data_IF_304830647651
#
_entry.id   IF_304830647651
#
_cell.length_a   1.000
_cell.length_b   1.000
_cell.length_c   1.000
_cell.angle_alpha   90.00
_cell.angle_beta   90.00
_cell.angle_gamma   90.00
#
_symmetry.space_group_name_H-M   'P 1'
#
loop_
_entity.id
_entity.type
_entity.pdbx_description
1 polymer ?
#
# COMPACT_ATOMS: atom_id res chain seq x y z
N UNK A 1 0.39 -4.13 12.40
CA UNK A 1 0.01 -2.61 12.37
C UNK A 1 -0.83 -3.63 10.66
N UNK A 2 -2.45 -2.82 10.61
CA UNK A 2 -3.14 -3.05 9.52
C UNK A 2 -3.06 -2.00 8.25
N UNK A 3 -3.22 -2.19 7.27
CA UNK A 3 -3.41 -1.44 6.38
C UNK A 3 -4.84 -1.86 5.54
N UNK A 4 -5.21 -0.96 4.93
CA UNK A 4 -5.97 -1.45 3.66
C UNK A 4 -5.95 -0.58 2.57
N UNK A 5 -6.05 -1.61 1.60
CA UNK A 5 -4.96 -1.22 0.01
C UNK A 5 -6.08 -1.59 -1.11
N UNK A 6 -6.10 -0.73 -2.31
CA UNK A 6 -6.72 -0.88 -3.36
C UNK A 6 -6.21 -0.37 -4.88
N UNK A 7 -5.93 -0.75 -6.08
CA UNK A 7 -5.47 0.29 -6.96
C UNK A 7 -7.01 0.85 -8.08
N UNK A 8 -6.73 2.37 -7.68
CA UNK A 8 -7.39 3.18 -8.70
C UNK A 8 -7.14 2.86 -9.97
N UNK A 9 -7.48 2.36 -11.14
CA UNK A 9 -7.28 1.94 -12.39
C UNK A 9 -7.02 3.56 -13.17
N UNK A 10 -8.45 4.04 -12.58
CA UNK A 10 -8.64 5.68 -13.60
C UNK A 10 -7.34 6.61 -13.21
N UNK A 11 -7.02 6.57 -11.78
CA UNK A 11 -5.99 7.41 -11.79
C UNK A 11 -4.71 6.45 -11.60
N UNK A 12 -4.58 5.42 -12.20
CA UNK A 12 -3.32 4.45 -12.55
C UNK A 12 -2.32 4.50 -11.06
N UNK A 13 -3.19 4.74 -9.42
CA UNK A 13 -2.27 4.75 -8.11
C UNK A 13 -2.77 3.63 -7.58
N UNK A 14 -1.88 3.08 -6.38
CA UNK A 14 -2.07 2.13 -5.47
C UNK A 14 -2.35 3.43 -4.10
N UNK A 15 -3.52 3.21 -3.55
CA UNK A 15 -4.03 4.25 -2.65
C UNK A 15 -4.19 2.53 -1.38
N UNK A 16 -2.83 3.01 -0.61
CA UNK A 16 -2.76 2.33 0.90
C UNK A 16 -3.17 3.55 2.34
N UNK A 17 -3.73 2.79 2.90
CA UNK A 17 -4.27 3.47 4.44
C UNK A 17 -4.06 2.63 5.34
N UNK A 18 -3.40 3.08 6.35
CA UNK A 18 -2.64 2.60 7.78
C UNK A 18 -4.30 2.49 8.56
N UNK A 19 -4.93 1.52 9.08
CA UNK A 19 -6.25 1.33 9.31
C UNK A 19 -6.57 2.04 10.70
N UNK A 20 -5.61 1.98 11.82
CA UNK A 20 -5.68 2.70 13.12
C UNK A 20 -5.67 3.93 13.07
N UNK A 21 -4.96 5.15 12.44
CA UNK A 21 -4.34 6.42 11.90
C UNK A 21 -5.08 7.13 10.71
N UNK A 22 -5.65 6.47 10.74
CA UNK A 22 -6.16 6.46 8.88
C UNK A 22 -5.70 7.62 7.95
N UNK A 23 -4.26 7.18 8.22
CA UNK A 23 -3.11 7.73 7.72
C UNK A 23 -3.07 7.04 5.96
N UNK A 24 -3.22 8.04 5.06
CA UNK A 24 -3.07 7.72 3.43
C UNK A 24 -1.72 7.73 3.24
N UNK A 25 -1.05 6.69 2.15
CA UNK A 25 -0.18 7.02 0.89
C UNK A 25 -0.42 6.55 0.16
N UNK A 26 -0.18 7.14 -1.17
CA UNK A 26 -0.28 7.11 -2.74
C UNK A 26 0.72 6.60 -3.12
N UNK A 27 0.60 5.49 -4.25
CA UNK A 27 2.02 5.21 -4.93
C UNK A 27 1.46 4.81 -6.44
N UNK A 28 1.88 6.15 -6.73
CA UNK A 28 1.90 6.61 -8.36
C UNK A 28 2.72 6.15 -9.41
N UNK A 29 4.13 5.33 -8.87
CA UNK A 29 5.12 4.79 -9.64
C UNK A 29 5.05 3.81 -10.02
N UNK A 30 4.86 3.04 -11.09
CA UNK A 30 4.51 1.59 -11.61
C UNK A 30 5.48 0.69 -11.28
N UNK A 31 6.96 0.97 -11.15
CA UNK A 31 8.24 -0.02 -10.73
C UNK A 31 7.43 0.28 -8.93
N UNK A 32 7.60 0.86 -8.23
CA UNK A 32 7.27 0.92 -6.79
C UNK A 32 5.53 0.23 -6.51
N UNK A 33 4.51 0.23 -7.64
CA UNK A 33 3.21 -0.75 -7.34
C UNK A 33 3.37 -2.23 -7.29
N UNK A 34 4.12 -2.35 -8.74
CA UNK A 34 4.61 -3.89 -8.93
C UNK A 34 5.81 -4.36 -7.81
N UNK A 35 6.15 -3.73 -7.48
CA UNK A 35 7.23 -4.20 -5.82
C UNK A 35 6.65 -3.97 -4.89
N UNK A 36 5.43 -3.18 -4.63
CA UNK A 36 4.15 -3.77 -3.06
C UNK A 36 3.47 -5.30 -4.16
N UNK A 37 3.02 -5.11 -5.27
CA UNK A 37 1.89 -6.30 -5.55
C UNK A 37 2.93 -7.68 -5.34
N UNK A 38 4.15 -7.34 -5.65
CA UNK A 38 5.21 -8.69 -5.64
C UNK A 38 5.60 -9.29 -3.96
N UNK A 39 5.42 -7.84 -2.81
CA UNK A 39 5.59 -8.25 -1.47
C UNK A 39 4.20 -8.64 -0.79
N UNK A 40 3.05 -8.53 -1.21
CA UNK A 40 1.85 -9.17 -1.02
C UNK A 40 1.37 -10.40 -1.75
N UNK A 41 2.03 -10.97 -2.87
CA UNK A 41 1.73 -12.31 -3.97
C UNK A 41 0.60 -11.93 -4.82
N UNK A 42 0.60 -10.56 -4.83
CA UNK A 42 -1.01 -10.30 -5.35
C UNK A 42 -0.53 -9.37 -7.46
N UNK A 43 -1.78 -9.70 -7.66
CA UNK A 43 -1.94 -9.50 -9.27
C UNK A 43 -2.43 -7.44 -8.84
N UNK A 44 -2.64 -7.06 -10.32
CA UNK A 44 -2.85 -5.45 -10.15
C UNK A 44 -4.98 -6.06 -10.01
N UNK A 45 -5.29 -7.10 -10.59
CA UNK A 45 -6.67 -7.75 -10.60
C UNK A 45 -7.09 -7.88 -9.34
N UNK A 46 -6.19 -8.35 -8.55
CA UNK A 46 -6.79 -8.55 -7.06
C UNK A 46 -7.03 -7.35 -6.49
N UNK A 47 -6.14 -6.13 -6.46
CA UNK A 47 -6.81 -4.57 -5.64
C UNK A 47 -7.68 -4.40 -6.57
N UNK A 48 -8.41 -4.11 -7.50
CA UNK A 48 -9.76 -3.89 -8.10
C UNK A 48 -10.56 -3.66 -6.74
N UNK A 49 -11.22 -4.18 -5.96
CA UNK A 49 -11.72 -4.25 -4.58
C UNK A 49 -10.39 -3.85 -3.47
N UNK A 50 -11.27 -3.32 -2.45
CA UNK A 50 -10.72 -3.01 -1.15
C UNK A 50 -10.26 -4.60 -0.22
N UNK A 51 -8.64 -4.27 -0.04
CA UNK A 51 -8.31 -5.66 0.80
C UNK A 51 -7.38 -4.99 2.00
N UNK A 52 -7.63 -5.63 2.74
CA UNK A 52 -6.82 -5.51 4.10
C UNK A 52 -5.67 -6.81 4.65
N UNK A 53 -4.87 -6.26 4.92
CA UNK A 53 -3.87 -6.78 5.09
C UNK A 53 -2.81 -6.16 5.96
N UNK A 54 -1.41 -6.70 6.71
CA UNK A 54 -0.41 -6.12 7.50
C UNK A 54 0.20 -5.47 6.30
N UNK A 55 1.13 -4.03 7.14
CA UNK A 55 2.01 -3.47 6.51
C UNK A 55 3.49 -4.44 6.64
N UNK A 56 3.23 -5.33 5.72
CA UNK A 56 4.56 -6.08 4.91
C UNK A 56 5.82 -4.95 4.97
N UNK A 57 5.80 -4.32 4.31
CA UNK A 57 6.65 -3.29 3.58
C UNK A 57 6.69 -1.86 4.76
N UNK A 58 6.38 -1.72 5.86
CA UNK A 58 6.32 -1.07 7.10
C UNK A 58 6.47 0.43 6.37
N UNK A 59 5.05 0.28 5.03
CA UNK A 59 5.00 1.83 4.90
C UNK A 59 4.72 2.92 5.94
N UNK A 60 3.81 2.90 7.06
CA UNK A 60 3.98 3.36 8.30
C UNK A 60 4.75 3.51 9.82
N UNK A 61 5.62 2.31 8.93
CA UNK A 61 6.66 2.61 9.92
C UNK A 61 7.42 3.97 10.26
N UNK A 62 7.13 4.64 11.47
CA UNK A 62 8.44 5.57 11.83
C UNK A 62 9.42 5.18 11.63
N UNK A 63 10.41 5.29 10.95
CA UNK A 63 11.72 5.73 11.08
C UNK A 63 12.24 6.63 11.99
N UNK A 64 12.71 6.08 13.31
CA UNK A 64 13.42 6.33 14.33
C UNK A 64 14.78 6.85 13.33
N UNK A 65 14.86 8.32 13.30
CA UNK A 65 15.67 8.96 12.92
C UNK A 65 16.43 8.86 14.16
N UNK A 66 17.95 7.84 14.50
CA UNK A 66 18.63 8.19 15.75
C UNK A 66 19.60 9.81 15.02
N UNK A 67 19.46 10.56 15.62
CA UNK A 67 20.38 11.84 15.15
C UNK A 67 21.40 11.86 15.93
#
# INVERSE_FOLDING_TARGET
MEIKFWYNASERKLIVIHIPSQERKEITYPKKIIKFLQAYQLSLQDCESVREDEDRLGLFKKMRIFR
#
